data_IF_522291948975
#
_entry.id   IF_522291948975
#
_cell.length_a   1.000
_cell.length_b   1.000
_cell.length_c   1.000
_cell.angle_alpha   90.00
_cell.angle_beta   90.00
_cell.angle_gamma   90.00
#
_symmetry.space_group_name_H-M   'P 1'
#
loop_
_entity.id
_entity.type
_entity.pdbx_description
1 polymer ?
#
# COMPACT_ATOMS: atom_id res chain seq x y z
N UNK A 1 7.41 -3.30 33.09
CA UNK A 1 7.46 -5.13 32.36
C UNK A 1 5.73 -5.52 32.49
N UNK A 2 5.46 -5.87 33.61
CA UNK A 2 3.91 -6.57 33.72
C UNK A 2 3.00 -5.68 32.73
N UNK A 3 2.56 -4.67 32.45
CA UNK A 3 1.91 -3.49 31.71
C UNK A 3 2.25 -3.96 30.33
N UNK A 4 3.27 -3.51 29.87
CA UNK A 4 3.58 -3.54 28.27
C UNK A 4 3.84 -5.24 27.53
N UNK A 5 3.40 -6.60 28.83
CA UNK A 5 3.08 -7.37 28.20
C UNK A 5 1.58 -7.42 28.02
N UNK A 6 0.54 -7.22 29.12
CA UNK A 6 -0.45 -7.40 28.72
C UNK A 6 -1.25 -6.85 27.61
N UNK A 7 -0.31 -5.52 27.16
CA UNK A 7 -1.04 -4.43 26.12
C UNK A 7 -1.36 -5.30 25.35
N UNK A 8 0.41 -6.46 25.04
CA UNK A 8 1.10 -7.17 23.44
C UNK A 8 0.07 -8.03 23.72
N UNK A 9 -0.03 -8.83 24.45
CA UNK A 9 -0.95 -10.05 24.72
C UNK A 9 -2.62 -9.78 24.02
N UNK A 10 -2.95 -8.60 24.62
CA UNK A 10 -4.20 -7.84 24.30
C UNK A 10 -4.50 -7.44 23.02
N UNK A 11 -3.39 -6.78 22.31
CA UNK A 11 -2.99 -6.98 20.89
C UNK A 11 -3.58 -8.43 19.96
N UNK A 12 -1.92 -9.06 20.34
CA UNK A 12 -2.33 -10.07 20.30
C UNK A 12 -3.23 -10.77 20.23
N UNK A 13 -4.33 -10.93 21.27
CA UNK A 13 -6.02 -11.62 21.34
C UNK A 13 -6.78 -10.91 20.01
N UNK A 14 -6.34 -9.37 20.29
CA UNK A 14 -7.30 -9.17 18.72
C UNK A 14 -6.96 -9.53 17.51
N UNK A 15 -6.08 -9.60 17.33
CA UNK A 15 -5.37 -9.77 15.81
C UNK A 15 -5.89 -11.13 15.70
N UNK A 16 -5.85 -12.11 16.55
CA UNK A 16 -6.34 -13.55 16.58
C UNK A 16 -7.63 -13.73 16.10
N UNK A 17 -8.54 -12.96 17.62
CA UNK A 17 -10.03 -12.96 17.39
C UNK A 17 -10.67 -12.80 16.24
N UNK A 18 -9.81 -11.50 15.77
CA UNK A 18 -10.59 -11.29 14.22
C UNK A 18 -10.03 -11.71 12.86
N UNK A 19 -9.78 -13.11 13.12
CA UNK A 19 -8.81 -13.55 12.04
C UNK A 19 -7.95 -13.28 11.32
N UNK A 20 -7.08 -12.24 11.67
CA UNK A 20 -5.76 -11.22 10.81
C UNK A 20 -4.76 -12.07 11.55
N UNK A 21 -4.08 -12.99 12.78
CA UNK A 21 -3.08 -13.32 13.32
C UNK A 21 -4.07 -15.03 12.98
N UNK A 22 -3.22 -16.05 12.49
CA UNK A 22 -3.36 -17.66 12.62
C UNK A 22 -2.04 -18.30 12.72
N UNK A 23 -0.89 -17.91 11.47
CA UNK A 23 0.10 -18.66 12.20
C UNK A 23 0.82 -18.53 13.56
N UNK A 24 1.11 -19.19 13.82
CA UNK A 24 2.21 -19.28 15.43
C UNK A 24 3.51 -18.66 15.19
N UNK A 25 4.11 -18.84 14.37
CA UNK A 25 5.48 -17.92 14.02
C UNK A 25 5.40 -16.41 13.82
N UNK A 26 4.27 -15.96 13.32
CA UNK A 26 3.91 -14.66 13.64
C UNK A 26 4.02 -14.14 14.38
N UNK A 27 2.71 -14.84 15.73
CA UNK A 27 2.64 -14.72 16.75
C UNK A 27 3.73 -14.61 17.57
N UNK A 28 4.78 -15.62 17.70
CA UNK A 28 5.30 -15.78 18.40
C UNK A 28 6.44 -14.69 18.10
N UNK A 29 7.02 -13.54 16.98
CA UNK A 29 7.58 -12.68 16.45
C UNK A 29 6.92 -11.63 17.11
N UNK A 30 5.70 -11.60 17.16
CA UNK A 30 5.12 -10.30 17.66
C UNK A 30 5.36 -10.03 19.14
N UNK A 31 5.54 -10.97 20.37
CA UNK A 31 5.47 -11.25 21.11
C UNK A 31 7.14 -11.16 21.50
N UNK A 32 8.26 -11.25 20.94
CA UNK A 32 9.37 -11.35 20.90
C UNK A 32 10.29 -10.30 20.11
N UNK A 33 9.50 -9.26 19.39
CA UNK A 33 9.55 -7.46 19.23
C UNK A 33 8.46 -7.00 19.40
N UNK A 34 8.51 -5.92 20.56
CA UNK A 34 7.89 -4.95 20.93
C UNK A 34 7.77 -3.88 20.02
N UNK A 35 6.77 -4.08 19.65
CA UNK A 35 6.37 -2.91 18.80
C UNK A 35 6.55 -1.16 19.11
N UNK A 36 7.22 -1.05 20.53
CA UNK A 36 7.43 -0.06 21.47
C UNK A 36 8.43 0.58 21.17
N UNK A 37 9.45 -0.16 20.93
CA UNK A 37 10.96 -0.09 20.71
C UNK A 37 11.10 0.25 19.39
N UNK A 38 10.38 0.63 18.45
CA UNK A 38 10.05 0.87 17.06
C UNK A 38 9.23 2.27 16.56
N UNK A 39 8.90 2.71 17.79
CA UNK A 39 7.92 4.34 17.95
C UNK A 39 8.79 5.62 18.80
N UNK A 40 8.59 6.86 18.45
CA UNK A 40 9.27 7.66 18.92
C UNK A 40 8.64 8.18 20.06
N UNK A 41 9.63 9.07 20.77
CA UNK A 41 8.49 9.36 22.08
C UNK A 41 7.91 10.24 21.82
N UNK A 42 7.74 10.80 20.97
CA UNK A 42 6.44 12.13 20.04
C UNK A 42 6.70 11.34 18.53
N UNK A 43 5.10 11.25 18.45
CA UNK A 43 4.69 10.85 17.32
C UNK A 43 3.17 11.18 17.43
N UNK A 44 2.60 10.81 16.08
CA UNK A 44 1.13 11.17 15.89
C UNK A 44 0.56 9.65 15.45
N UNK A 45 -0.80 9.45 15.66
CA UNK A 45 -1.71 8.48 15.37
C UNK A 45 -1.95 8.41 14.05
N UNK A 46 -2.41 7.31 13.17
CA UNK A 46 -3.54 8.05 11.58
C UNK A 46 -4.35 8.96 11.96
N UNK A 47 -5.00 8.66 13.10
CA UNK A 47 -6.64 9.82 13.33
C UNK A 47 -5.88 11.07 13.37
N UNK A 48 -4.92 11.03 13.86
CA UNK A 48 -4.43 12.97 14.12
C UNK A 48 -4.22 13.14 15.47
N UNK A 49 -3.84 11.84 15.98
CA UNK A 49 -3.88 12.27 18.16
C UNK A 49 -2.22 12.40 18.46
N UNK A 50 -1.85 13.41 18.69
CA UNK A 50 -0.54 13.86 19.29
C UNK A 50 -0.15 12.73 20.72
N UNK A 51 1.10 12.01 20.11
CA UNK A 51 1.53 11.22 21.47
C UNK A 51 2.46 11.38 21.97
N UNK A 52 2.88 11.32 23.10
CA UNK A 52 4.26 11.91 23.74
C UNK A 52 4.38 11.08 24.97
N UNK A 53 5.18 10.43 25.43
CA UNK A 53 5.59 9.32 25.95
C UNK A 53 6.38 9.74 27.20
N UNK A 54 6.89 11.18 27.43
CA UNK A 54 7.28 12.13 28.53
C UNK A 54 6.65 12.72 28.85
N UNK A 55 5.08 13.23 28.35
CA UNK A 55 4.32 13.62 28.71
C UNK A 55 3.01 12.55 29.85
N UNK A 56 2.63 11.65 29.16
CA UNK A 56 1.68 10.47 29.44
C UNK A 56 1.99 9.40 28.71
N UNK A 57 2.95 8.56 29.52
CA UNK A 57 3.68 7.49 29.32
C UNK A 57 2.47 6.39 28.82
N UNK A 58 1.53 5.95 30.05
CA UNK A 58 0.44 4.96 30.20
C UNK A 58 -0.26 5.83 28.89
N UNK A 59 -0.81 6.68 28.31
CA UNK A 59 -1.59 6.68 27.01
C UNK A 59 -0.97 6.43 25.43
N UNK A 60 0.53 6.78 26.15
CA UNK A 60 1.55 6.68 24.69
C UNK A 60 1.58 5.06 24.63
N UNK A 61 1.90 4.56 25.51
CA UNK A 61 1.67 2.94 25.80
C UNK A 61 0.21 1.95 24.98
N UNK A 62 -0.71 3.08 25.25
CA UNK A 62 -1.57 2.23 25.09
C UNK A 62 -2.07 2.72 23.47
N UNK A 63 -1.70 3.93 22.91
CA UNK A 63 -2.03 4.03 21.18
C UNK A 63 -0.80 3.36 20.40
N UNK A 64 0.34 3.22 20.71
CA UNK A 64 1.48 2.18 20.89
C UNK A 64 0.74 0.68 20.07
N UNK A 65 -0.05 0.00 21.21
CA UNK A 65 -0.61 -0.86 20.79
C UNK A 65 -2.03 -1.05 20.23
N UNK A 66 -2.48 0.10 19.93
CA UNK A 66 -3.77 0.02 19.28
C UNK A 66 -3.39 -0.37 18.03
N UNK A 67 -4.50 -1.07 17.38
CA UNK A 67 -4.51 -1.06 15.68
C UNK A 67 -4.78 -0.05 15.05
N UNK A 68 -3.47 0.85 15.07
CA UNK A 68 -3.37 2.07 13.83
C UNK A 68 -1.94 2.27 14.00
N UNK A 69 -1.82 2.79 12.65
CA UNK A 69 -0.66 3.72 12.14
C UNK A 69 0.02 4.90 13.34
N UNK A 70 1.42 4.85 13.97
CA UNK A 70 2.19 5.52 14.33
C UNK A 70 2.82 6.39 13.49
N UNK A 71 2.52 7.62 13.02
CA UNK A 71 3.11 8.71 12.14
C UNK A 71 4.77 9.12 12.66
N UNK A 72 5.72 9.13 12.28
CA UNK A 72 6.75 9.34 12.40
C UNK A 72 7.99 10.03 11.52
N UNK A 73 7.20 10.55 10.59
CA UNK A 73 8.01 11.68 10.34
C UNK A 73 6.63 12.03 8.92
N UNK A 74 7.06 13.33 8.53
CA UNK A 74 6.66 14.26 8.06
C UNK A 74 7.44 14.91 6.54
N UNK A 75 6.96 15.54 5.37
CA UNK A 75 7.32 15.72 4.23
C UNK A 75 8.62 15.35 3.99
N UNK A 76 9.10 14.08 4.20
CA UNK A 76 10.18 13.62 3.86
C UNK A 76 11.45 14.03 4.94
N UNK A 77 10.93 14.38 6.03
CA UNK A 77 12.00 14.71 6.79
C UNK A 77 12.00 16.47 6.85
N UNK A 78 11.37 17.31 6.20
CA UNK A 78 11.66 18.26 5.77
C UNK A 78 10.94 18.96 6.72
N UNK A 79 9.53 18.46 7.28
CA UNK A 79 9.08 19.10 9.01
C UNK A 79 9.00 17.93 9.96
N UNK A 80 9.04 18.78 10.95
CA UNK A 80 9.34 18.21 12.32
C UNK A 80 7.64 17.80 12.94
N UNK A 81 8.03 15.98 12.66
CA UNK A 81 6.76 15.01 13.23
C UNK A 81 5.96 16.07 14.42
N UNK A 82 6.89 16.63 15.19
CA UNK A 82 5.72 16.93 16.43
C UNK A 82 5.08 17.99 16.35
N UNK A 83 5.09 19.42 15.12
CA UNK A 83 3.72 19.75 14.52
C UNK A 83 2.65 19.21 14.29
N UNK A 84 2.85 18.33 13.72
CA UNK A 84 1.71 17.13 12.82
C UNK A 84 1.33 17.89 11.77
N UNK A 85 1.79 19.01 11.14
CA UNK A 85 1.26 19.74 10.15
C UNK A 85 2.13 19.49 9.15
N UNK A 86 1.71 18.03 8.05
CA UNK A 86 2.46 18.14 6.59
C UNK A 86 1.77 17.05 6.42
N UNK A 87 2.47 16.50 5.32
CA UNK A 87 2.56 14.83 4.75
C UNK A 87 3.15 14.00 4.99
N UNK A 88 2.34 12.91 5.42
CA UNK A 88 2.74 11.94 6.16
C UNK A 88 3.45 10.99 5.24
N UNK A 89 5.00 10.67 5.84
CA UNK A 89 5.75 10.48 4.82
C UNK A 89 6.83 8.48 5.57
N UNK A 90 6.69 8.45 6.94
CA UNK A 90 6.86 7.25 7.24
C UNK A 90 5.68 7.25 8.82
N UNK A 91 5.69 5.85 8.82
CA UNK A 91 5.23 5.50 10.00
C UNK A 91 5.60 3.79 10.43
N UNK A 92 5.31 3.47 11.73
CA UNK A 92 5.61 2.28 12.08
C UNK A 92 4.05 1.73 11.47
N UNK A 93 3.86 1.05 10.79
CA UNK A 93 2.20 0.63 10.70
C UNK A 93 1.27 0.16 10.89
N UNK A 94 0.02 0.50 11.05
CA UNK A 94 -1.16 -0.57 11.91
C UNK A 94 -0.81 -2.14 11.86
N UNK A 95 -0.69 -2.79 13.25
CA UNK A 95 -0.19 -4.33 13.47
C UNK A 95 -1.30 -4.99 12.46
N UNK A 96 -3.05 -5.00 12.07
CA UNK A 96 -3.40 -5.57 11.58
C UNK A 96 -2.97 -5.45 10.14
N UNK A 97 -2.75 -4.91 9.39
CA UNK A 97 -2.42 -4.70 8.28
C UNK A 97 -0.66 -4.98 8.01
N UNK A 98 0.07 -5.10 9.26
CA UNK A 98 1.24 -5.77 8.96
C UNK A 98 1.12 -7.23 8.90
N UNK A 99 0.47 -7.95 10.31
CA UNK A 99 0.56 -9.24 10.18
C UNK A 99 -0.52 -9.68 9.25
N UNK A 100 -1.19 -9.30 8.30
CA UNK A 100 -2.18 -9.82 7.45
C UNK A 100 -0.88 -10.13 6.20
N UNK A 101 0.44 -8.98 5.85
CA UNK A 101 0.97 -9.25 4.79
C UNK A 101 2.23 -10.23 4.80
N UNK A 102 2.33 -10.51 6.62
CA UNK A 102 3.24 -11.38 7.11
C UNK A 102 2.69 -12.89 6.69
N UNK A 103 1.04 -13.26 6.94
CA UNK A 103 0.84 -14.22 6.79
C UNK A 103 0.91 -14.53 5.33
N UNK A 104 0.38 -13.91 4.65
CA UNK A 104 0.53 -14.13 3.28
C UNK A 104 1.61 -14.25 2.42
N UNK A 105 2.87 -13.75 2.96
CA UNK A 105 4.21 -13.87 2.86
C UNK A 105 4.84 -15.16 3.18
N UNK A 106 4.18 -16.01 4.16
CA UNK A 106 4.31 -17.37 3.93
C UNK A 106 5.72 -17.56 4.25
N UNK A 107 6.31 -16.40 4.92
CA UNK A 107 7.99 -16.71 5.43
C UNK A 107 8.13 -17.75 6.52
N UNK A 108 9.30 -18.76 6.18
CA UNK A 108 9.49 -19.87 7.11
C UNK A 108 11.10 -19.66 7.81
N UNK A 109 11.58 -20.61 8.58
CA UNK A 109 12.93 -19.96 9.09
C UNK A 109 13.92 -20.61 7.97
N UNK A 110 15.28 -19.89 7.91
CA UNK A 110 16.10 -19.53 6.46
C UNK A 110 15.20 -19.24 5.36
N UNK A 111 14.38 -18.78 4.93
CA UNK A 111 13.96 -18.09 3.96
C UNK A 111 14.51 -16.78 3.99
N UNK A 112 15.44 -16.41 2.78
CA UNK A 112 16.25 -15.22 2.45
C UNK A 112 14.71 -14.28 1.85
N UNK A 113 14.48 -13.21 2.51
CA UNK A 113 13.79 -12.05 2.50
C UNK A 113 14.10 -10.47 2.42
N UNK A 114 13.57 -9.89 0.99
CA UNK A 114 13.92 -8.64 0.86
C UNK A 114 12.85 -7.94 1.38
N UNK A 115 12.33 -6.72 2.23
CA UNK A 115 11.56 -6.10 2.95
C UNK A 115 12.21 -4.85 1.78
N UNK A 116 11.09 -4.27 1.44
CA UNK A 116 11.24 -3.06 0.68
C UNK A 116 10.15 -1.57 1.45
N UNK A 117 10.94 -1.05 1.94
CA UNK A 117 10.40 0.09 2.38
C UNK A 117 10.84 -0.20 4.69
N UNK A 118 12.02 0.10 4.90
CA UNK A 118 12.18 -0.06 6.06
C UNK A 118 11.51 0.56 7.62
N UNK A 119 11.57 1.90 6.89
CA UNK A 119 11.00 2.61 7.61
C UNK A 119 11.07 3.06 9.54
N UNK A 120 10.07 2.19 10.48
CA UNK A 120 11.09 2.51 12.33
C UNK A 120 11.39 0.99 12.07
N UNK A 121 11.60 0.05 11.01
CA UNK A 121 12.93 -1.11 11.84
C UNK A 121 11.53 -2.23 12.17
N UNK A 122 10.29 -1.74 12.03
CA UNK A 122 9.59 -3.22 13.35
C UNK A 122 9.15 -4.35 12.29
N UNK A 123 8.80 -4.02 11.20
CA UNK A 123 8.50 -5.52 9.77
C UNK A 123 9.89 -6.00 9.51
N UNK A 124 11.03 -5.55 9.95
CA UNK A 124 12.44 -5.89 9.46
C UNK A 124 12.59 -7.14 10.83
N UNK A 125 12.25 -6.25 11.91
CA UNK A 125 12.42 -7.36 13.28
C UNK A 125 11.67 -8.48 12.96
N UNK A 126 10.48 -8.02 12.95
CA UNK A 126 9.15 -9.50 12.83
C UNK A 126 9.70 -11.01 11.89
N UNK A 127 10.36 -10.20 10.75
CA UNK A 127 10.97 -10.97 9.92
C UNK A 127 11.96 -11.64 9.93
N UNK A 128 13.48 -10.59 10.92
CA UNK A 128 14.08 -11.38 11.42
C UNK A 128 13.99 -12.64 12.40
N UNK A 129 12.83 -12.45 13.16
CA UNK A 129 12.37 -12.93 14.01
C UNK A 129 11.93 -14.58 13.49
N UNK A 130 11.22 -14.53 12.44
CA UNK A 130 10.68 -15.19 11.46
C UNK A 130 11.98 -16.08 11.16
N UNK A 131 12.51 -15.42 10.26
CA UNK A 131 13.59 -16.38 8.72
C UNK A 131 15.03 -16.39 9.33
N UNK A 132 15.33 -15.53 10.95
CA UNK A 132 16.77 -15.52 11.21
C UNK A 132 17.08 -13.85 10.73
N UNK A 133 18.16 -13.55 11.29
CA UNK A 133 18.02 -11.79 11.46
C UNK A 133 19.17 -11.84 10.26
N UNK A 134 19.94 -12.56 9.88
CA UNK A 134 20.90 -13.06 8.76
C UNK A 134 20.21 -13.25 7.07
N UNK A 135 19.15 -13.53 7.29
CA UNK A 135 18.36 -13.91 5.75
C UNK A 135 17.32 -12.54 5.58
N UNK A 136 17.41 -11.37 6.58
CA UNK A 136 17.00 -10.73 5.64
C UNK A 136 17.74 -9.48 5.43
N UNK A 137 17.18 -8.63 4.21
CA UNK A 137 18.06 -7.75 3.84
C UNK A 137 16.53 -6.31 3.89
N UNK A 138 16.52 -5.78 4.14
CA UNK A 138 15.70 -4.56 3.92
C UNK A 138 16.42 -2.95 3.70
N UNK A 139 15.28 -2.58 2.83
CA UNK A 139 15.96 -1.23 1.92
C UNK A 139 15.35 -0.24 2.03
N UNK A 140 15.38 0.75 2.33
CA UNK A 140 15.49 2.10 2.81
C UNK A 140 15.61 3.14 2.24
N UNK A 141 14.72 3.96 1.02
CA UNK A 141 15.30 4.92 -0.01
C UNK A 141 15.74 6.23 0.99
N UNK A 142 14.96 6.42 2.83
CA UNK A 142 16.04 7.49 3.32
C UNK A 142 17.40 7.09 4.37
N UNK A 143 18.10 8.12 4.38
CA UNK A 143 19.06 7.52 5.20
C UNK A 143 18.88 7.82 6.44
N UNK A 144 18.25 8.46 6.80
CA UNK A 144 18.09 9.57 8.14
C UNK A 144 17.07 8.21 9.14
N UNK A 145 16.02 7.72 8.17
CA UNK A 145 14.52 6.74 8.53
C UNK A 145 15.79 5.19 8.88
N UNK A 146 16.77 5.20 7.89
CA UNK A 146 17.44 3.79 7.84
C UNK A 146 17.86 3.77 9.33
N UNK A 147 18.85 4.63 9.59
CA UNK A 147 19.95 4.91 10.50
C UNK A 147 19.22 4.90 11.99
N UNK A 148 17.48 5.71 12.57
CA UNK A 148 17.07 5.37 13.09
C UNK A 148 16.49 3.89 13.61
N UNK A 149 16.02 3.16 12.16
CA UNK A 149 15.75 1.61 12.26
C UNK A 149 16.81 0.37 12.72
N UNK A 150 18.07 1.06 12.23
CA UNK A 150 19.20 0.65 12.89
C UNK A 150 19.30 0.41 14.48
N UNK A 151 19.01 1.71 14.82
CA UNK A 151 19.61 1.49 16.60
C UNK A 151 18.15 0.74 17.26
N UNK A 152 17.11 1.35 16.46
CA UNK A 152 15.70 0.16 16.52
C UNK A 152 15.88 -0.85 17.05
N UNK A 153 16.18 -1.76 15.65
CA UNK A 153 16.47 -2.88 15.87
C UNK A 153 17.53 -3.49 17.10
N UNK A 154 18.76 -2.66 17.20
CA UNK A 154 19.85 -2.96 17.85
C UNK A 154 19.59 -3.06 19.16
N UNK A 155 18.14 -1.43 19.62
CA UNK A 155 17.99 -2.11 20.85
C UNK A 155 17.33 -3.16 21.48
N UNK A 156 16.40 -4.09 20.48
CA UNK A 156 16.26 -5.39 20.67
C UNK A 156 16.92 -6.60 20.33
N UNK A 157 18.34 -6.42 20.22
CA UNK A 157 19.30 -7.11 19.27
C UNK A 157 19.17 -8.12 18.50
N UNK A 158 18.51 -6.92 17.36
CA UNK A 158 18.34 -7.64 15.88
C UNK A 158 19.18 -7.31 15.36
N UNK A 159 19.68 -7.46 13.86
CA UNK A 159 21.08 -6.87 12.94
C UNK A 159 20.79 -7.38 11.31
N UNK A 160 19.64 -7.35 11.18
CA UNK A 160 19.30 -7.90 9.54
C UNK A 160 20.20 -6.70 8.96
N UNK A 161 20.79 -6.82 7.40
CA UNK A 161 21.22 -6.31 6.55
C UNK A 161 20.72 -5.14 5.93
N UNK A 162 20.60 -3.94 6.69
CA UNK A 162 20.10 -2.54 5.88
C UNK A 162 20.97 -1.75 5.09
N UNK A 163 20.24 -1.66 3.73
CA UNK A 163 20.21 -0.95 2.67
C UNK A 163 19.89 0.18 2.70
N UNK A 164 20.74 1.84 2.77
CA UNK A 164 19.96 2.62 2.00
C UNK A 164 20.27 2.47 0.59
N UNK A 165 18.84 2.73 -0.38
CA UNK A 165 18.46 2.99 -1.49
C UNK A 165 17.33 2.49 -2.15
N UNK A 166 16.79 2.72 -3.74
CA UNK A 166 15.68 2.83 -3.99
C UNK A 166 14.92 1.26 -3.91
N UNK A 167 14.34 0.84 -3.30
CA UNK A 167 13.52 -0.29 -3.25
C UNK A 167 13.03 -0.80 -4.62
N UNK A 168 12.81 -0.19 -5.30
CA UNK A 168 12.13 -0.23 -6.43
C UNK A 168 13.10 -1.25 -7.57
N UNK A 169 14.56 -0.91 -6.97
CA UNK A 169 15.70 -1.85 -7.59
C UNK A 169 16.15 -3.12 -7.13
N UNK A 170 15.20 -3.49 -5.63
CA UNK A 170 15.53 -4.38 -4.76
C UNK A 170 16.96 -4.44 -4.34
N UNK A 171 17.66 -5.80 -4.35
CA UNK A 171 19.11 -5.34 -4.15
C UNK A 171 19.95 -6.88 -4.60
N UNK A 172 20.91 -6.45 -5.23
CA UNK A 172 21.15 -7.58 -6.55
C UNK A 172 22.55 -8.44 -5.20
N UNK A 173 23.07 -8.20 -4.44
CA UNK A 173 23.88 -9.05 -3.44
C UNK A 173 22.97 -10.11 -2.63
N UNK A 174 22.21 -10.29 -2.75
CA UNK A 174 21.23 -10.70 -2.11
C UNK A 174 20.48 -12.27 -2.56
N UNK A 175 20.66 -12.05 -4.22
CA UNK A 175 20.17 -12.90 -5.20
C UNK A 175 20.01 -14.86 -4.48
N UNK A 176 19.64 -15.41 -4.87
CA UNK A 176 17.91 -14.70 -4.97
C UNK A 176 17.31 -14.69 -3.73
N UNK A 177 16.06 -14.62 -3.77
CA UNK A 177 15.00 -14.48 -2.31
C UNK A 177 13.63 -15.31 -2.91
N UNK A 178 13.78 -15.92 -1.25
CA UNK A 178 12.66 -16.84 -1.17
C UNK A 178 11.15 -16.02 -1.23
N UNK A 179 11.16 -14.49 -0.58
CA UNK A 179 10.27 -13.96 -0.54
C UNK A 179 10.61 -12.51 -0.51
N UNK A 180 9.59 -11.48 -1.25
CA UNK A 180 9.61 -9.78 -1.31
C UNK A 180 8.24 -9.83 -0.49
N UNK A 181 8.72 -8.89 0.15
CA UNK A 181 7.77 -7.91 1.11
C UNK A 181 7.96 -6.69 0.94
N UNK A 182 6.90 -5.80 0.66
CA UNK A 182 6.77 -4.40 1.07
C UNK A 182 5.79 -4.15 1.67
N UNK A 183 6.45 -2.72 2.38
CA UNK A 183 5.98 -1.80 3.78
C UNK A 183 5.65 -0.77 3.02
N UNK A 184 5.46 -0.53 1.35
CA UNK A 184 4.77 0.80 1.03
C UNK A 184 3.85 -0.07 -0.53
N UNK A 185 3.06 1.29 -0.76
CA UNK A 185 1.90 0.43 -1.87
C UNK A 185 2.80 1.63 -3.16
N UNK A 186 2.68 0.68 -4.53
CA UNK A 186 3.06 0.10 -5.48
C UNK A 186 1.83 0.89 -6.22
N UNK A 187 2.12 1.36 -7.26
CA UNK A 187 1.03 1.72 -8.66
C UNK A 187 0.98 0.40 -9.60
N UNK A 188 2.09 0.03 -9.87
CA UNK A 188 2.76 -1.56 -10.34
C UNK A 188 4.06 -2.08 -9.46
N UNK A 189 4.20 -2.97 -10.10
CA UNK A 189 4.73 -4.46 -9.46
C UNK A 189 6.40 -3.66 -10.20
N UNK A 190 7.46 -3.45 -9.42
CA UNK A 190 8.89 -3.24 -10.29
C UNK A 190 9.63 -5.08 -10.66
N UNK A 191 9.86 -4.99 -11.71
CA UNK A 191 10.03 -6.05 -12.34
C UNK A 191 11.28 -6.79 -11.87
N UNK A 192 12.48 -6.11 -11.04
CA UNK A 192 13.13 -6.69 -10.58
C UNK A 192 12.85 -6.97 -9.09
N UNK A 193 11.80 -7.41 -8.48
CA UNK A 193 11.59 -7.85 -7.61
C UNK A 193 11.18 -8.98 -7.99
N UNK A 194 10.58 -9.47 -9.50
CA UNK A 194 10.99 -10.74 -9.82
C UNK A 194 11.72 -11.53 -10.04
N UNK A 195 12.42 -10.90 -11.16
CA UNK A 195 13.48 -11.24 -11.03
C UNK A 195 14.56 -11.45 -10.57
N UNK A 196 14.95 -11.01 -9.23
CA UNK A 196 15.50 -11.32 -7.85
C UNK A 196 14.97 -12.64 -6.75
N UNK A 197 13.51 -12.80 -7.68
CA UNK A 197 13.27 -13.93 -6.48
C UNK A 197 13.44 -15.34 -7.50
N UNK A 198 13.31 -16.33 -6.84
CA UNK A 198 13.39 -17.85 -7.47
C UNK A 198 12.27 -18.40 -7.70
N UNK A 199 12.28 -19.34 -8.56
CA UNK A 199 11.17 -19.92 -9.10
C UNK A 199 10.15 -20.34 -7.63
N UNK A 200 9.16 -20.72 -8.11
CA UNK A 200 8.34 -20.71 -6.32
C UNK A 200 8.50 -19.66 -5.32
N UNK A 201 9.44 -18.87 -5.38
CA UNK A 201 9.24 -18.05 -4.46
C UNK A 201 8.37 -16.68 -4.27
N UNK A 202 7.69 -15.95 -3.63
CA UNK A 202 6.63 -15.24 -3.03
C UNK A 202 6.88 -13.46 -2.90
N UNK A 203 5.92 -12.81 -3.41
CA UNK A 203 6.17 -11.52 -3.50
C UNK A 203 4.68 -11.15 -2.91
N UNK A 204 4.78 -10.02 -1.64
CA UNK A 204 3.96 -9.59 -1.17
C UNK A 204 3.49 -8.34 -0.84
N UNK A 205 2.79 -7.33 -1.61
CA UNK A 205 2.99 -5.57 -1.82
C UNK A 205 1.36 -5.44 -1.54
N UNK A 206 1.57 -4.05 -0.82
CA UNK A 206 0.18 -3.18 -1.23
C UNK A 206 0.07 -2.67 -2.54
N UNK A 207 -0.61 -3.08 -3.49
CA UNK A 207 -1.09 -2.49 -4.66
C UNK A 207 -2.23 -1.38 -5.08
N UNK A 208 -1.66 -0.23 -5.32
CA UNK A 208 -2.58 0.56 -5.53
C UNK A 208 -2.82 1.51 -6.98
N UNK A 209 -3.78 0.70 -7.75
CA UNK A 209 -3.20 1.33 -9.34
C UNK A 209 -4.11 2.89 -9.07
N UNK A 210 -4.25 3.27 -8.31
CA UNK A 210 -4.47 5.04 -8.22
C UNK A 210 -6.10 5.43 -8.17
N UNK A 211 -7.55 4.28 -7.60
CA UNK A 211 -8.58 4.72 -7.86
C UNK A 211 -8.66 4.59 -6.29
N UNK A 212 -8.57 3.68 -5.36
CA UNK A 212 -9.38 3.25 -4.06
C UNK A 212 -8.15 2.82 -3.37
N UNK A 213 -7.94 2.32 -1.92
CA UNK A 213 -7.52 2.17 -1.14
C UNK A 213 -6.64 1.05 -1.66
N UNK A 214 -5.13 0.33 -1.31
CA UNK A 214 -4.47 -0.11 -1.98
C UNK A 214 -5.05 -1.45 -1.03
N UNK A 215 -4.95 -2.82 -2.59
CA UNK A 215 -5.10 -4.33 -2.46
C UNK A 215 -3.97 -4.78 -1.67
N UNK A 216 -4.13 -6.20 -0.90
CA UNK A 216 -3.52 -7.09 -0.48
C UNK A 216 -2.57 -7.98 -1.90
N UNK A 217 -1.62 -7.74 -2.36
CA UNK A 217 -1.26 -8.54 -3.27
C UNK A 217 -0.71 -9.85 -3.33
N UNK A 218 -0.49 -10.73 -3.64
CA UNK A 218 0.68 -11.99 -3.38
C UNK A 218 0.72 -12.61 -4.82
N UNK A 219 2.02 -12.63 -5.30
CA UNK A 219 2.13 -13.03 -6.54
C UNK A 219 3.20 -14.28 -6.21
N UNK A 220 3.44 -15.35 -7.03
CA UNK A 220 3.95 -16.62 -6.79
C UNK A 220 5.13 -16.26 -8.54
N UNK A 221 6.40 -16.29 -8.62
CA UNK A 221 6.99 -16.54 -9.61
C UNK A 221 7.73 -17.54 -9.88
N UNK A 222 7.18 -17.88 -10.94
CA UNK A 222 7.68 -18.85 -12.34
C UNK A 222 8.51 -18.99 -12.79
N UNK A 223 9.26 -20.22 -13.05
CA UNK A 223 10.34 -20.54 -14.34
C UNK A 223 10.47 -19.89 -14.88
N UNK A 224 9.10 -19.25 -15.87
CA UNK A 224 10.28 -18.06 -17.13
C UNK A 224 10.41 -16.81 -16.91
N UNK A 225 10.06 -16.71 -15.51
CA UNK A 225 10.88 -15.32 -15.06
C UNK A 225 9.36 -14.24 -14.83
N UNK A 226 8.19 -14.84 -15.59
CA UNK A 226 6.73 -14.22 -14.82
C UNK A 226 6.68 -13.99 -13.22
N UNK A 227 5.46 -13.41 -12.92
CA UNK A 227 5.00 -13.89 -11.46
C UNK A 227 3.53 -13.69 -11.79
N UNK A 228 2.98 -14.37 -11.01
CA UNK A 228 1.40 -14.74 -11.20
C UNK A 228 0.65 -14.66 -9.93
N UNK A 229 -0.12 -14.27 -9.92
CA UNK A 229 -1.04 -14.34 -8.17
C UNK A 229 -2.32 -13.16 -8.50
N UNK A 230 -3.19 -13.43 -7.10
CA UNK A 230 -4.18 -12.77 -7.16
C UNK A 230 -4.47 -11.84 -5.60
N UNK A 231 -5.56 -11.03 -5.81
CA UNK A 231 -5.49 -9.85 -4.74
C UNK A 231 -6.72 -10.19 -3.54
N UNK A 232 -6.00 -10.54 -2.34
CA UNK A 232 -6.68 -10.70 -0.82
C UNK A 232 -7.42 -9.58 -0.24
N UNK A 233 -6.96 -9.17 0.91
CA UNK A 233 -7.46 -8.17 1.49
C UNK A 233 -7.11 -6.55 1.01
N UNK A 234 -7.52 -5.66 1.77
CA UNK A 234 -7.48 -4.14 1.90
C UNK A 234 -5.94 -3.89 2.37
N UNK A 235 -4.55 -3.17 1.68
CA UNK A 235 -3.68 -2.83 2.36
C UNK A 235 -2.78 -1.14 1.50
N UNK A 236 -4.01 -0.26 3.24
CA UNK A 236 -3.59 1.08 2.65
C UNK A 236 -2.21 1.51 3.24
N UNK A 237 -1.04 2.28 2.63
CA UNK A 237 -0.11 2.10 2.51
C UNK A 237 0.56 3.53 2.04
N UNK A 238 1.80 4.44 2.75
CA UNK A 238 2.13 5.52 2.26
C UNK A 238 2.60 5.08 1.03
N UNK A 239 2.22 5.21 -0.53
CA UNK A 239 3.15 5.22 -1.97
C UNK A 239 4.99 4.92 -1.75
N UNK A 240 5.43 4.02 -2.45
CA UNK A 240 6.93 3.65 -2.68
C UNK A 240 7.21 5.90 -3.37
N UNK A 241 8.14 6.38 -2.95
CA UNK A 241 8.21 7.54 -3.55
C UNK A 241 8.59 7.55 -4.91
N UNK A 242 8.78 6.67 -5.45
CA UNK A 242 8.87 6.88 -7.35
C UNK A 242 7.02 6.95 -7.81
N UNK A 243 6.54 5.82 -6.86
CA UNK A 243 5.09 5.98 -7.44
C UNK A 243 4.25 6.64 -6.74
N UNK A 244 4.64 7.80 -6.50
CA UNK A 244 3.64 8.74 -5.72
C UNK A 244 2.72 9.42 -6.63
N UNK A 245 1.49 10.06 -6.37
CA UNK A 245 0.31 10.32 -7.20
C UNK A 245 1.52 12.09 -7.80
N UNK A 246 0.88 12.10 -9.08
CA UNK A 246 1.53 13.52 -9.44
C UNK A 246 0.30 14.48 -8.99
N UNK A 247 0.86 15.68 -8.47
CA UNK A 247 0.12 17.08 -8.10
C UNK A 247 -1.01 17.04 -8.79
N UNK A 248 -2.38 17.94 -8.34
CA UNK A 248 -3.56 17.79 -9.48
C UNK A 248 -3.21 19.16 -10.13
N UNK A 249 -2.87 19.07 -11.47
CA UNK A 249 -2.54 19.83 -12.51
C UNK A 249 -3.45 20.93 -13.02
N UNK A 250 -4.93 21.21 -12.84
CA UNK A 250 -5.73 21.76 -12.74
C UNK A 250 -5.28 23.74 -12.24
N UNK A 251 -5.34 24.05 -13.52
CA UNK A 251 -5.57 25.63 -13.00
C UNK A 251 -6.97 26.43 -13.24
N UNK A 252 -7.08 27.77 -12.28
CA UNK A 252 -8.40 28.24 -12.29
C UNK A 252 -8.64 28.59 -14.13
N UNK A 253 -9.58 28.65 -14.46
CA UNK A 253 -10.74 28.62 -15.66
C UNK A 253 -9.97 27.52 -16.91
N UNK A 254 -9.17 26.99 -16.61
CA UNK A 254 -9.04 25.81 -17.55
C UNK A 254 -9.83 24.79 -17.39
N UNK A 255 -10.35 24.18 -18.62
CA UNK A 255 -11.28 22.95 -18.85
C UNK A 255 -12.54 23.58 -19.47
N UNK A 256 -13.26 22.39 -20.32
CA UNK A 256 -14.27 22.37 -21.07
C UNK A 256 -15.43 21.84 -19.77
N UNK A 257 -16.49 22.66 -20.22
CA UNK A 257 -17.83 22.06 -18.82
C UNK A 257 -18.89 21.36 -19.70
N UNK A 258 -19.51 20.27 -18.98
CA UNK A 258 -20.44 19.36 -19.73
C UNK A 258 -21.09 19.22 -18.21
N UNK A 259 -22.35 18.02 -18.40
CA UNK A 259 -22.85 17.71 -17.13
C UNK A 259 -23.03 16.18 -17.53
N UNK A 260 -22.96 15.51 -16.17
CA UNK A 260 -23.32 13.61 -16.12
C UNK A 260 -24.80 13.59 -15.57
N UNK A 261 -25.10 12.42 -15.43
CA UNK A 261 -25.73 12.09 -14.42
C UNK A 261 -25.77 10.86 -13.62
N UNK A 262 -24.08 10.66 -13.54
CA UNK A 262 -23.55 9.46 -12.95
C UNK A 262 -23.20 10.08 -11.48
N UNK A 263 -23.48 10.32 -10.32
CA UNK A 263 -23.07 10.40 -9.33
C UNK A 263 -21.70 10.36 -9.03
N UNK A 264 -20.71 11.43 -9.34
CA UNK A 264 -19.16 11.17 -8.83
C UNK A 264 -18.40 10.40 -7.67
N UNK A 265 -19.88 10.29 -6.94
CA UNK A 265 -19.68 9.00 -5.66
C UNK A 265 -19.56 7.71 -5.80
N UNK A 266 -20.16 7.22 -6.86
CA UNK A 266 -20.55 5.81 -7.58
C UNK A 266 -18.67 5.55 -8.15
N UNK A 267 -18.16 6.27 -8.59
CA UNK A 267 -16.81 6.34 -8.84
C UNK A 267 -15.91 6.09 -8.02
N UNK A 268 -16.02 7.49 -6.96
CA UNK A 268 -15.03 7.68 -5.62
C UNK A 268 -15.33 6.51 -4.31
N UNK A 269 -16.47 5.93 -4.50
CA UNK A 269 -16.68 4.85 -3.29
C UNK A 269 -16.92 3.59 -3.85
N UNK A 270 -16.18 3.54 -5.35
CA UNK A 270 -16.75 2.10 -5.80
C UNK A 270 -15.80 1.12 -5.15
N UNK A 271 -16.44 -0.34 -5.12
CA UNK A 271 -16.21 -1.50 -4.20
C UNK A 271 -14.62 -2.03 -5.35
N UNK A 272 -13.70 -2.63 -4.58
CA UNK A 272 -12.19 -2.99 -4.43
C UNK A 272 -12.26 -3.62 -6.18
N UNK A 273 -13.31 -4.52 -6.12
CA UNK A 273 -13.58 -4.87 -7.67
C UNK A 273 -13.43 -3.73 -8.96
N UNK A 274 -14.64 -2.66 -8.69
CA UNK A 274 -14.77 -1.54 -9.94
C UNK A 274 -13.00 -0.92 -9.69
N UNK A 275 -12.69 -1.33 -8.50
CA UNK A 275 -11.12 -0.02 -8.18
C UNK A 275 -10.53 -0.90 -8.95
N UNK A 276 -10.63 -2.40 -9.18
CA UNK A 276 -9.03 -2.85 -10.03
C UNK A 276 -9.40 -3.12 -11.36
N UNK A 277 -10.95 -2.98 -12.21
CA UNK A 277 -11.45 -2.45 -12.94
C UNK A 277 -10.88 -1.38 -13.38
N UNK A 278 -10.97 -0.33 -13.14
CA UNK A 278 -10.80 1.19 -13.71
C UNK A 278 -9.45 1.40 -13.60
N UNK A 279 -8.55 0.84 -12.33
CA UNK A 279 -7.07 0.77 -12.47
C UNK A 279 -6.47 0.28 -13.64
N UNK A 280 -7.04 -0.90 -13.91
CA UNK A 280 -7.14 -1.82 -15.31
C UNK A 280 -6.79 -1.12 -16.31
N UNK A 281 -8.30 -0.66 -16.69
CA UNK A 281 -8.94 0.20 -18.14
C UNK A 281 -8.10 1.60 -17.79
N UNK A 282 -7.26 2.48 -17.09
CA UNK A 282 -7.00 3.87 -17.21
C UNK A 282 -5.68 3.50 -16.09
N UNK A 283 -4.30 3.05 -16.54
CA UNK A 283 -3.41 2.86 -16.31
C UNK A 283 -2.55 4.09 -16.14
N UNK A 284 -1.97 4.29 -15.07
CA UNK A 284 -1.35 5.86 -14.73
C UNK A 284 -2.17 6.72 -14.19
N UNK A 285 -3.66 6.38 -14.47
CA UNK A 285 -4.33 7.40 -13.76
C UNK A 285 -4.16 7.98 -12.36
N UNK A 286 -4.06 8.92 -11.81
CA UNK A 286 -4.45 9.08 -10.44
C UNK A 286 -5.44 9.79 -9.97
N UNK A 287 -6.38 9.24 -8.96
CA UNK A 287 -7.54 9.72 -8.36
C UNK A 287 -7.84 9.82 -7.12
N UNK A 288 -8.64 11.01 -6.79
CA UNK A 288 -9.01 10.90 -5.58
C UNK A 288 -10.37 12.14 -5.64
N UNK A 289 -11.09 11.72 -4.42
CA UNK A 289 -12.34 12.11 -3.61
C UNK A 289 -12.24 12.69 -2.93
N UNK A 290 -12.89 14.20 -2.52
CA UNK A 290 -12.64 15.06 -1.50
C UNK A 290 -13.56 15.81 -1.44
N UNK A 291 -13.95 15.88 -0.03
CA UNK A 291 -14.90 16.21 0.60
C UNK A 291 -14.70 18.15 0.89
N UNK A 292 -15.52 18.72 0.59
CA UNK A 292 -15.70 20.43 0.20
C UNK A 292 -17.24 21.08 0.98
N UNK A 293 -16.84 20.62 2.23
CA UNK A 293 -18.82 21.31 2.91
C UNK A 293 -19.39 20.02 2.33
N UNK A 294 -20.53 20.24 2.07
CA UNK A 294 -21.74 19.65 1.39
C UNK A 294 -21.52 19.35 0.11
N UNK A 295 -20.29 18.92 -0.15
CA UNK A 295 -19.74 18.69 -1.72
C UNK A 295 -18.55 17.67 -1.61
N UNK A 296 -18.87 17.03 -2.78
CA UNK A 296 -17.90 16.05 -2.95
C UNK A 296 -17.50 15.89 -4.37
N UNK A 297 -15.96 16.27 -4.84
CA UNK A 297 -15.55 16.20 -5.72
C UNK A 297 -14.37 14.89 -6.08
N UNK A 298 -14.88 14.34 -7.27
CA UNK A 298 -13.97 13.38 -7.65
C UNK A 298 -13.26 14.27 -8.92
N UNK A 299 -11.59 13.60 -8.67
CA UNK A 299 -10.39 14.25 -9.50
C UNK A 299 -9.77 12.74 -10.26
N UNK A 300 -9.93 12.97 -11.45
CA UNK A 300 -8.62 12.59 -12.03
C UNK A 300 -7.74 12.82 -13.44
N UNK A 301 -6.65 12.35 -13.16
CA UNK A 301 -5.67 13.11 -13.61
C UNK A 301 -4.24 12.37 -14.62
N UNK A 302 -3.66 13.00 -15.17
CA UNK A 302 -2.12 12.39 -15.28
C UNK A 302 -1.39 13.86 -15.75
N UNK A 303 -0.08 13.65 -16.24
CA UNK A 303 0.58 15.04 -15.73
C UNK A 303 0.02 16.20 -17.09
N UNK A 304 -0.81 15.28 -18.42
CA UNK A 304 -1.49 16.22 -19.31
C UNK A 304 -2.39 16.46 -19.45
N UNK A 305 -3.51 15.81 -18.69
CA UNK A 305 -5.01 14.99 -19.03
C UNK A 305 -5.50 15.42 -17.64
N UNK A 306 -6.77 16.29 -17.02
CA UNK A 306 -7.64 15.82 -15.73
C UNK A 306 -9.33 15.93 -16.50
N UNK A 307 -9.85 15.32 -15.03
CA UNK A 307 -11.15 15.74 -15.09
C UNK A 307 -11.41 15.44 -13.60
N UNK A 308 -12.46 16.87 -13.38
CA UNK A 308 -12.97 16.62 -12.12
C UNK A 308 -14.85 16.35 -12.30
N UNK A 309 -15.23 15.63 -11.57
CA UNK A 309 -17.19 15.90 -11.28
C UNK A 309 -16.92 16.22 -10.18
N UNK A 310 -18.39 17.04 -9.68
CA UNK A 310 -18.75 17.39 -8.86
C UNK A 310 -19.98 17.20 -7.89
N UNK A 311 -20.46 16.12 -7.28
CA UNK A 311 -21.45 16.37 -6.53
C UNK A 311 -21.64 17.56 -5.76
N UNK A 312 -23.06 17.78 -5.43
CA UNK A 312 -23.88 18.58 -5.13
C UNK A 312 -25.65 18.29 -4.17
N UNK A 313 -25.73 18.06 -3.56
CA UNK A 313 -27.13 17.52 -2.79
C UNK A 313 -27.75 17.97 -3.91
N UNK A 314 -29.25 16.98 -3.81
CA UNK A 314 -30.25 17.40 -4.22
C UNK A 314 -30.33 18.14 -5.97
N UNK A 315 -28.87 17.51 -6.39
CA UNK A 315 -28.63 17.53 -7.96
C UNK A 315 -28.83 16.23 -8.61
N UNK A 316 -29.49 16.36 -9.82
CA UNK A 316 -29.85 14.93 -11.04
C UNK A 316 -28.81 14.82 -12.07
N UNK A 317 -28.60 16.18 -11.91
CA UNK A 317 -27.26 16.43 -12.82
C UNK A 317 -25.73 16.77 -12.27
N UNK A 318 -24.78 16.50 -12.30
CA UNK A 318 -23.66 16.51 -12.05
C UNK A 318 -22.54 17.60 -12.89
N UNK A 319 -22.06 18.94 -12.57
CA UNK A 319 -20.88 19.03 -13.32
C UNK A 319 -19.78 18.46 -13.36
N UNK A 320 -19.61 18.41 -14.74
CA UNK A 320 -18.09 17.58 -15.47
C UNK A 320 -17.18 18.46 -15.63
N UNK A 321 -15.96 19.29 -14.77
CA UNK A 321 -14.90 20.11 -16.15
C UNK A 321 -13.80 18.80 -15.99
N UNK A 322 -13.42 18.87 -17.90
CA UNK A 322 -12.02 18.56 -18.73
C UNK A 322 -11.15 19.10 -19.24
N UNK A 323 -10.05 18.70 -19.15
CA UNK A 323 -8.89 19.44 -19.94
C UNK A 323 -7.85 18.15 -20.50
N UNK A 324 -7.17 18.70 -21.39
CA UNK A 324 -6.59 17.73 -23.01
C UNK A 324 -7.59 16.84 -23.86
N UNK A 325 -6.82 16.40 -24.13
CA UNK A 325 -7.05 14.86 -25.46
C UNK A 325 -7.86 13.71 -24.75
N UNK A 326 -8.24 13.72 -23.63
CA UNK A 326 -8.99 12.58 -22.97
C UNK A 326 -9.98 12.85 -21.93
N UNK A 327 -11.10 12.25 -22.17
CA UNK A 327 -11.91 12.41 -21.38
C UNK A 327 -11.93 11.58 -19.80
N UNK A 328 -11.04 11.64 -19.21
CA UNK A 328 -10.69 10.83 -18.35
C UNK A 328 -12.44 10.56 -16.83
N UNK A 329 -12.88 11.26 -17.13
CA UNK A 329 -14.22 10.79 -16.36
C UNK A 329 -15.00 9.62 -17.25
N UNK A 330 -15.51 10.01 -18.51
CA UNK A 330 -16.12 9.11 -19.41
C UNK A 330 -15.39 7.80 -19.28
N UNK A 331 -14.30 7.64 -19.59
CA UNK A 331 -13.51 6.51 -19.28
C UNK A 331 -13.32 5.91 -17.87
N UNK A 332 -13.52 6.35 -17.05
CA UNK A 332 -13.85 6.11 -15.77
C UNK A 332 -15.36 5.25 -15.39
N UNK A 333 -16.16 6.25 -16.24
CA UNK A 333 -17.79 5.66 -16.16
C UNK A 333 -17.66 4.57 -16.98
N UNK A 334 -17.29 4.34 -17.95
CA UNK A 334 -17.01 3.14 -18.88
C UNK A 334 -16.22 1.88 -18.23
N UNK A 335 -15.52 2.33 -17.86
CA UNK A 335 -14.77 1.09 -16.67
C UNK A 335 -15.84 0.61 -15.94
N UNK A 336 -16.07 0.88 -15.06
CA UNK A 336 -17.09 1.20 -13.95
C UNK A 336 -18.30 0.17 -14.37
N UNK A 337 -19.02 0.71 -15.58
CA UNK A 337 -20.12 -0.05 -16.07
C UNK A 337 -19.92 -1.58 -16.77
N UNK A 338 -18.68 -1.19 -17.67
CA UNK A 338 -18.08 -2.93 -18.05
C UNK A 338 -18.03 -3.41 -16.90
N UNK A 339 -17.60 -3.22 -15.52
CA UNK A 339 -17.50 -4.42 -14.23
C UNK A 339 -18.78 -4.55 -13.71
N UNK A 340 -19.71 -3.74 -13.87
CA UNK A 340 -21.06 -4.16 -13.39
C UNK A 340 -21.75 -4.88 -14.76
N UNK A 341 -21.39 -5.00 -15.94
CA UNK A 341 -21.89 -5.95 -17.29
C UNK A 341 -20.83 -7.32 -16.91
N UNK A 342 -19.62 -7.06 -16.39
CA UNK A 342 -19.54 -8.99 -15.83
C UNK A 342 -19.96 -9.17 -14.53
N UNK A 343 -20.94 -8.64 -14.26
CA UNK A 343 -21.86 -8.61 -13.01
C UNK A 343 -21.23 -8.27 -12.14
N UNK A 344 -20.49 -7.45 -11.38
CA UNK A 344 -19.74 -7.11 -10.46
C UNK A 344 -19.00 -7.72 -9.39
N UNK A 345 -18.11 -8.11 -9.80
CA UNK A 345 -17.17 -9.29 -9.86
C UNK A 345 -16.21 -8.71 -8.57
N UNK A 346 -16.14 -9.86 -7.41
CA UNK A 346 -15.72 -9.43 -6.27
C UNK A 346 -14.18 -9.02 -6.15
N UNK A 347 -12.49 -8.74 -5.88
CA UNK A 347 -11.83 -8.37 -5.76
C UNK A 347 -11.12 -9.63 -6.08
N UNK A 348 -11.44 -10.97 -5.32
CA UNK A 348 -11.43 -12.03 -5.38
C UNK A 348 -10.98 -12.62 -6.78
N UNK A 349 -11.85 -12.12 -7.31
CA UNK A 349 -11.76 -12.80 -8.98
C UNK A 349 -10.45 -12.50 -9.47
N UNK A 350 -10.00 -11.25 -9.29
CA UNK A 350 -8.96 -10.80 -10.18
C UNK A 350 -7.71 -11.31 -9.89
N UNK A 351 -6.23 -11.01 -10.66
CA UNK A 351 -5.02 -11.44 -10.42
C UNK A 351 -4.66 -10.28 -11.37
N UNK A 352 -3.16 -10.69 -10.92
CA UNK A 352 -2.14 -10.12 -11.55
C UNK A 352 -1.09 -10.64 -12.58
N UNK A 353 -0.79 -10.46 -13.66
CA UNK A 353 0.51 -11.27 -14.16
C UNK A 353 1.29 -10.20 -14.53
N UNK A 354 2.74 -10.28 -14.02
CA UNK A 354 3.89 -9.50 -14.14
C UNK A 354 5.00 -10.08 -15.08
N UNK A 355 5.64 -9.70 -16.10
CA UNK A 355 6.15 -9.62 -17.08
C UNK A 355 7.40 -8.95 -17.16
N UNK A 356 8.82 -9.21 -18.15
CA UNK A 356 9.99 -8.33 -18.15
C UNK A 356 9.11 -6.92 -19.03
N UNK A 357 8.27 -7.34 -19.79
CA UNK A 357 7.81 -6.27 -20.83
C UNK A 357 6.03 -5.57 -19.78
N UNK A 358 5.48 -5.93 -19.34
CA UNK A 358 4.61 -5.18 -19.06
C UNK A 358 3.61 -5.92 -17.41
N UNK A 359 2.71 -5.56 -16.83
CA UNK A 359 1.92 -6.18 -16.20
C UNK A 359 0.52 -5.78 -16.49
N UNK A 360 -0.53 -7.07 -16.16
CA UNK A 360 -1.68 -6.80 -16.90
C UNK A 360 -2.47 -7.26 -15.70
N UNK A 361 -4.03 -6.23 -15.53
CA UNK A 361 -4.67 -7.56 -14.35
C UNK A 361 -5.64 -8.28 -14.98
N UNK A 362 -6.45 -9.18 -14.59
CA UNK A 362 -7.01 -10.03 -15.24
C UNK A 362 -8.51 -10.42 -14.66
N UNK A 363 -9.26 -10.87 -15.00
CA UNK A 363 -10.42 -11.75 -14.04
C UNK A 363 -10.56 -12.80 -14.44
N UNK A 364 -10.80 -13.75 -13.74
CA UNK A 364 -11.12 -15.09 -13.53
C UNK A 364 -9.89 -16.14 -14.01
N UNK A 365 -8.98 -15.65 -15.02
CA UNK A 365 -7.42 -15.96 -15.30
C UNK A 365 -6.69 -15.28 -15.70
N UNK A 366 -5.45 -16.04 -15.81
CA UNK A 366 -4.32 -15.22 -16.21
C UNK A 366 -4.67 -15.00 -18.21
N UNK A 367 -5.44 -15.70 -18.96
CA UNK A 367 -5.82 -15.57 -20.23
C UNK A 367 -6.30 -14.43 -20.41
N UNK A 368 -7.40 -14.22 -20.06
CA UNK A 368 -8.63 -13.25 -19.78
C UNK A 368 -8.65 -11.61 -19.33
N UNK A 369 -7.55 -10.54 -19.52
CA UNK A 369 -7.03 -9.56 -19.70
C UNK A 369 -7.88 -8.47 -19.57
N UNK A 370 -8.29 -7.31 -18.32
CA UNK A 370 -8.74 -6.44 -18.41
C UNK A 370 -7.79 -5.21 -18.98
N UNK A 371 -9.05 -5.48 -20.62
CA UNK A 371 -8.39 -3.73 -21.30
C UNK A 371 -9.38 -3.65 -22.15
N UNK A 372 -9.45 -2.04 -22.38
CA UNK A 372 -10.23 -1.14 -23.66
C UNK A 372 -10.53 -2.23 -24.54
N UNK A 373 -11.46 -2.35 -24.56
CA UNK A 373 -12.03 -3.20 -26.40
C UNK A 373 -11.37 -2.81 -27.56
N UNK A 374 -10.75 -2.08 -27.66
CA UNK A 374 -10.15 -0.87 -28.57
C UNK A 374 -8.52 -2.25 -29.20
N UNK A 375 -8.39 -3.48 -29.65
CA UNK A 375 -7.03 -4.04 -30.08
C UNK A 375 -7.38 -5.69 -29.55
N UNK A 376 -8.70 -6.21 -29.33
CA UNK A 376 -8.79 -8.01 -30.08
C UNK A 376 -8.77 -7.70 -31.83
N UNK A 377 -7.72 -7.62 -32.06
CA UNK A 377 -7.49 -7.65 -33.54
C UNK A 377 -5.87 -8.51 -33.38
N UNK A 378 -5.59 -9.18 -33.79
CA UNK A 378 -4.43 -10.11 -34.37
C UNK A 378 -3.10 -10.79 -33.25
N UNK A 379 -3.49 -11.75 -32.43
CA UNK A 379 -2.41 -12.91 -32.54
C UNK A 379 -2.95 -14.38 -33.74
#
# INVERSE_FOLDING_TARGET
MEDVTQRLDGLVGRLSAAGWLTQERVREALRDVPRHAFVPAVAWTGEGERVDRATASERWLDLVYQDDAIITQLDDGQTDVTTGDGRFTSSCSAPSTVVSLLELLDAEVGHRVLDVGTGTGWTAGLLSRIVGAENVTSVEVDPQVSAQAAENLKAVGLSPRLVVGDGAEGWKDGLPFDRVHATCGVSRVPYEWVRQTRPGGVIVAPYAPGFASGHELRLVVTPDGTAVGTFAGYASYMMMRSHRQLPWPARDGEGTEHTTQIDPRTIGYAPAGADLAMGAFLPGVNARGLHEGDTYVMRLWTADVWASATYRQASSRYEVRTSGGRNLWDEAVDAYFWWVGEGSPGRERYGLTVTPEAEFVWLDSAGKPVSSGAGAGGF
#
